data_IF_803107085893
#
_entry.id   IF_803107085893
#
_cell.length_a   1.000
_cell.length_b   1.000
_cell.length_c   1.000
_cell.angle_alpha   90.00
_cell.angle_beta   90.00
_cell.angle_gamma   90.00
#
_symmetry.space_group_name_H-M   'P 1'
#
loop_
_entity.id
_entity.type
_entity.pdbx_description
1 polymer ?
#
# COMPACT_ATOMS: atom_id res chain seq x y z
N UNK A 1 -20.88 -20.13 0.24
CA UNK A 1 -21.01 -18.69 -0.43
C UNK A 1 -21.22 -17.67 0.82
N UNK A 2 -20.67 -16.81 1.16
CA UNK A 2 -20.56 -15.79 2.05
C UNK A 2 -21.96 -14.90 1.26
N UNK A 3 -23.22 -14.69 2.37
CA UNK A 3 -24.17 -13.51 2.16
C UNK A 3 -23.40 -12.54 2.41
N UNK A 4 -22.78 -12.09 0.96
CA UNK A 4 -22.38 -10.49 0.72
C UNK A 4 -22.93 -9.41 0.63
N UNK A 5 -24.25 -9.77 0.31
CA UNK A 5 -25.00 -8.69 -0.26
C UNK A 5 -26.74 -9.39 0.69
N UNK A 6 -27.16 -8.10 0.96
CA UNK A 6 -28.40 -8.02 2.15
C UNK A 6 -29.60 -7.53 1.47
N UNK A 7 -30.54 -8.38 0.56
CA UNK A 7 -31.59 -7.17 -0.27
C UNK A 7 -32.58 -7.21 0.59
N UNK A 8 -33.00 -5.56 0.13
CA UNK A 8 -33.92 -4.91 0.57
C UNK A 8 -35.33 -5.65 -0.45
N UNK A 9 -36.02 -5.12 0.65
CA UNK A 9 -37.84 -5.06 0.07
C UNK A 9 -38.03 -4.76 -0.86
N UNK A 10 -37.19 -4.03 -1.81
CA UNK A 10 -37.35 -3.76 -3.41
C UNK A 10 -36.58 -4.69 -4.35
N UNK A 11 -35.84 -6.08 -3.84
CA UNK A 11 -34.80 -5.89 -4.74
C UNK A 11 -33.47 -4.70 -5.00
N UNK A 12 -33.06 -4.13 -4.11
CA UNK A 12 -31.77 -3.02 -4.03
C UNK A 12 -31.38 -4.13 -2.73
N UNK A 13 -29.81 -3.74 -3.02
CA UNK A 13 -29.02 -4.50 -2.08
C UNK A 13 -28.45 -3.71 -1.13
N UNK A 14 -29.04 -3.56 -0.04
CA UNK A 14 -28.28 -2.55 0.74
C UNK A 14 -27.05 -2.25 0.88
N UNK A 15 -26.01 -1.61 1.19
CA UNK A 15 -24.81 -1.19 1.25
C UNK A 15 -24.47 -1.52 3.04
N UNK A 16 -24.59 -2.41 3.60
CA UNK A 16 -24.51 -2.88 4.90
C UNK A 16 -23.42 -3.93 5.23
N UNK A 17 -22.84 -4.51 5.88
CA UNK A 17 -21.53 -5.31 6.78
C UNK A 17 -22.03 -5.83 7.31
N UNK A 18 -22.54 -7.30 8.32
CA UNK A 18 -22.73 -7.37 9.34
C UNK A 18 -21.11 -8.14 9.28
N UNK A 19 -20.84 -8.11 10.96
CA UNK A 19 -19.16 -8.08 11.50
C UNK A 19 -19.02 -8.75 12.77
N UNK A 20 -18.58 -9.73 12.62
CA UNK A 20 -18.44 -10.62 13.90
C UNK A 20 -17.13 -10.46 14.32
N UNK A 21 -16.75 -10.39 15.82
CA UNK A 21 -15.49 -9.94 16.34
C UNK A 21 -14.72 -11.39 16.97
N UNK A 22 -13.64 -11.43 17.43
CA UNK A 22 -13.17 -12.30 17.89
C UNK A 22 -13.45 -12.90 19.41
N UNK A 23 -14.20 -11.80 20.09
CA UNK A 23 -14.92 -11.88 20.89
C UNK A 23 -16.17 -12.38 21.01
N UNK A 24 -16.73 -12.69 19.67
CA UNK A 24 -17.75 -13.06 19.03
C UNK A 24 -19.09 -11.73 19.84
N UNK A 25 -18.79 -10.62 19.81
CA UNK A 25 -19.56 -9.31 19.28
C UNK A 25 -20.11 -8.90 18.05
N UNK A 26 -21.14 -9.01 17.86
CA UNK A 26 -21.76 -8.72 16.84
C UNK A 26 -22.23 -6.98 16.32
N UNK A 27 -21.87 -6.68 15.37
CA UNK A 27 -22.01 -4.90 14.77
C UNK A 27 -22.20 -4.96 13.09
N UNK A 28 -22.60 -4.18 12.97
CA UNK A 28 -23.49 -3.76 11.44
C UNK A 28 -22.48 -2.17 11.41
N UNK A 29 -22.16 -2.29 10.00
CA UNK A 29 -21.14 -1.44 9.11
C UNK A 29 -21.99 -0.41 8.28
N UNK A 30 -22.70 0.17 8.64
CA UNK A 30 -23.42 1.02 7.27
C UNK A 30 -22.44 2.18 6.14
N UNK A 31 -22.61 0.98 5.01
CA UNK A 31 -21.78 1.84 4.03
C UNK A 31 -22.10 3.54 3.22
N UNK A 32 -23.55 3.67 3.54
CA UNK A 32 -23.20 4.49 3.46
C UNK A 32 -23.01 6.20 4.29
N UNK A 33 -23.43 5.94 5.49
CA UNK A 33 -22.77 6.43 6.61
C UNK A 33 -21.66 6.37 7.32
N UNK A 34 -20.73 5.34 7.06
CA UNK A 34 -19.70 4.69 7.66
C UNK A 34 -19.99 4.98 9.20
N UNK A 35 -21.17 5.09 9.75
CA UNK A 35 -21.73 4.30 11.09
C UNK A 35 -21.37 2.71 11.40
N UNK A 36 -20.34 2.51 12.47
CA UNK A 36 -21.02 1.15 12.45
C UNK A 36 -21.50 1.27 14.44
N UNK A 37 -22.54 0.03 14.21
CA UNK A 37 -23.27 0.16 15.07
C UNK A 37 -23.22 -1.58 15.82
N UNK A 38 -23.13 -1.52 17.37
CA UNK A 38 -23.35 -2.23 18.28
C UNK A 38 -24.62 -3.15 18.43
N UNK A 39 -24.57 -4.42 17.95
CA UNK A 39 -25.91 -4.96 18.08
C UNK A 39 -25.64 -5.64 19.50
N UNK A 40 -26.23 -5.25 20.86
CA UNK A 40 -26.54 -5.62 21.64
C UNK A 40 -27.71 -7.15 21.81
N UNK A 41 -26.89 -8.18 21.76
CA UNK A 41 -28.02 -9.44 21.50
C UNK A 41 -28.55 -9.93 23.36
N UNK A 42 -29.74 -9.71 23.32
CA UNK A 42 -30.86 -9.98 24.52
C UNK A 42 -31.27 -11.53 24.92
N UNK A 43 -30.31 -11.97 23.59
CA UNK A 43 -30.85 -13.39 23.35
C UNK A 43 -29.41 -14.17 23.44
N UNK A 44 -30.06 -15.81 23.49
CA UNK A 44 -28.79 -16.61 23.44
C UNK A 44 -28.09 -16.28 22.60
N UNK A 45 -25.85 -16.30 22.76
CA UNK A 45 -25.52 -15.80 21.91
C UNK A 45 -25.29 -16.95 20.83
N UNK A 46 -25.62 -18.35 21.26
CA UNK A 46 -25.83 -19.56 20.50
C UNK A 46 -26.80 -19.29 19.26
N UNK A 47 -27.99 -18.31 19.08
CA UNK A 47 -29.14 -18.35 17.96
C UNK A 47 -28.31 -17.55 17.30
N UNK A 48 -27.52 -16.65 17.69
CA UNK A 48 -27.77 -15.66 16.26
C UNK A 48 -26.44 -15.58 15.32
N UNK A 49 -26.42 -15.81 13.97
CA UNK A 49 -25.83 -16.02 13.05
C UNK A 49 -25.92 -14.65 11.88
N UNK A 50 -25.66 -14.93 11.04
CA UNK A 50 -25.43 -13.67 9.82
C UNK A 50 -27.17 -13.81 9.12
N UNK A 51 -27.43 -14.67 9.37
CA UNK A 51 -28.67 -14.92 8.22
C UNK A 51 -30.01 -14.51 9.36
N UNK A 52 -29.83 -14.58 10.57
CA UNK A 52 -30.72 -14.07 11.38
C UNK A 52 -30.60 -12.69 12.07
N UNK A 53 -29.21 -11.80 11.88
CA UNK A 53 -29.05 -10.77 11.65
C UNK A 53 -29.79 -9.97 10.21
N UNK A 54 -29.44 -10.36 9.52
CA UNK A 54 -29.75 -9.89 7.87
C UNK A 54 -31.56 -10.32 7.62
N UNK A 55 -32.24 -10.93 8.40
CA UNK A 55 -33.38 -10.81 7.99
C UNK A 55 -34.44 -10.31 9.17
N UNK A 56 -33.63 -10.21 10.62
CA UNK A 56 -34.40 -9.88 11.63
C UNK A 56 -34.48 -8.28 11.91
N UNK A 57 -32.28 -8.53 12.38
CA UNK A 57 -32.07 -6.65 12.78
C UNK A 57 -31.89 -5.77 11.76
N UNK A 58 -31.50 -6.44 10.44
CA UNK A 58 -31.27 -4.79 9.53
C UNK A 58 -32.81 -4.40 9.26
N UNK A 59 -33.73 -5.27 8.92
CA UNK A 59 -35.12 -4.48 8.79
C UNK A 59 -35.18 -3.65 10.16
N UNK A 60 -35.54 -4.26 11.16
CA UNK A 60 -35.40 -3.20 12.48
C UNK A 60 -34.92 -2.33 12.48
N UNK A 61 -33.44 -1.76 12.15
CA UNK A 61 -32.65 -0.91 12.25
C UNK A 61 -33.14 0.24 11.57
N UNK A 62 -33.52 0.10 9.74
CA UNK A 62 -34.02 0.47 8.84
C UNK A 62 -35.84 1.01 9.84
N UNK A 63 -36.44 0.15 10.32
CA UNK A 63 -37.12 0.41 10.37
C UNK A 63 -37.28 1.91 11.69
N UNK A 64 -36.54 1.51 12.39
CA UNK A 64 -35.85 2.36 13.49
C UNK A 64 -34.94 4.13 13.06
N UNK A 65 -35.42 4.08 11.71
CA UNK A 65 -33.96 5.30 10.85
C UNK A 65 -32.34 5.16 11.51
N UNK A 66 -32.27 3.94 12.20
CA UNK A 66 -30.87 3.84 12.62
C UNK A 66 -29.93 3.56 11.58
N UNK A 67 -30.54 2.53 10.34
CA UNK A 67 -29.78 2.32 9.42
C UNK A 67 -30.45 3.63 8.07
N UNK A 68 -29.97 3.88 7.09
CA UNK A 68 -30.21 5.01 5.90
C UNK A 68 -30.85 4.37 5.02
N UNK A 69 -31.67 4.93 4.99
CA UNK A 69 -32.48 4.49 3.29
C UNK A 69 -32.15 5.64 2.69
N UNK A 70 -31.29 5.74 2.01
CA UNK A 70 -30.46 7.08 1.26
C UNK A 70 -30.52 6.64 -0.65
N UNK A 71 -31.06 7.27 -1.28
CA UNK A 71 -29.97 8.01 -2.47
C UNK A 71 -28.87 7.46 -2.32
N UNK A 72 -27.95 7.02 -3.45
CA UNK A 72 -26.88 7.11 -3.24
C UNK A 72 -26.29 8.00 -4.47
N UNK A 73 -25.54 9.12 -4.37
CA UNK A 73 -24.78 10.02 -4.50
C UNK A 73 -24.22 9.16 -5.28
N UNK A 74 -23.56 10.35 -6.37
CA UNK A 74 -22.19 10.04 -7.63
C UNK A 74 -21.08 10.05 -6.57
N UNK A 75 -20.40 9.50 -7.12
CA UNK A 75 -18.55 8.91 -6.48
C UNK A 75 -17.70 10.23 -6.94
N UNK A 76 -17.37 11.25 -5.91
CA UNK A 76 -16.62 12.32 -6.31
C UNK A 76 -15.38 12.06 -5.77
N UNK A 77 -14.35 13.10 -6.18
CA UNK A 77 -13.12 12.94 -5.35
C UNK A 77 -13.39 14.26 -4.16
N UNK A 78 -11.96 13.84 -3.50
CA UNK A 78 -12.49 14.52 -1.59
C UNK A 78 -11.97 16.10 -2.28
N UNK A 79 -11.37 17.07 -3.76
CA UNK A 79 -11.30 18.15 -3.37
C UNK A 79 -11.73 18.26 -4.94
N UNK A 80 -11.95 19.56 -5.58
CA UNK A 80 -12.32 20.03 -6.44
C UNK A 80 -11.11 19.93 -7.36
N UNK A 81 -11.25 20.08 -8.88
CA UNK A 81 -10.17 19.83 -9.51
C UNK A 81 -9.49 21.30 -9.49
N UNK A 82 -9.88 22.09 -9.48
CA UNK A 82 -9.27 23.32 -8.87
C UNK A 82 -8.01 23.52 -8.09
N UNK A 83 -8.84 23.18 -6.93
CA UNK A 83 -7.90 22.80 -5.69
C UNK A 83 -7.17 21.59 -6.12
N UNK A 84 -7.40 20.14 -6.85
CA UNK A 84 -5.88 19.89 -6.84
C UNK A 84 -5.16 20.24 -7.97
N UNK A 85 -5.31 20.93 -8.88
CA UNK A 85 -4.64 21.23 -9.70
C UNK A 85 -3.34 22.07 -8.99
N UNK A 86 -4.06 23.40 -8.12
CA UNK A 86 -3.10 24.21 -7.15
C UNK A 86 -2.56 23.33 -6.30
N UNK A 87 -2.49 22.27 -5.66
CA UNK A 87 -1.77 21.42 -4.85
C UNK A 87 -1.20 20.96 -6.10
N UNK A 88 -1.28 20.26 -7.13
CA UNK A 88 -0.09 19.34 -7.90
C UNK A 88 1.15 20.43 -8.33
N UNK A 89 0.77 22.03 -8.08
CA UNK A 89 1.20 23.09 -8.84
C UNK A 89 2.55 23.42 -7.00
N UNK A 90 1.94 23.09 -6.14
CA UNK A 90 2.88 23.54 -4.84
C UNK A 90 3.08 22.80 -3.85
N UNK A 91 2.68 21.76 -3.88
CA UNK A 91 2.27 20.90 -2.45
C UNK A 91 2.30 19.02 -3.30
N UNK A 92 3.24 18.90 -3.97
CA UNK A 92 3.65 17.40 -4.15
C UNK A 92 4.56 17.21 -2.97
N UNK A 93 3.97 15.86 -2.39
CA UNK A 93 4.20 15.62 -0.65
C UNK A 93 6.24 14.63 -1.14
N UNK A 94 6.25 14.10 -2.19
CA UNK A 94 7.86 13.34 -2.08
C UNK A 94 7.75 13.07 -3.40
N UNK A 95 8.82 13.12 -3.72
CA UNK A 95 9.44 12.32 -4.85
C UNK A 95 10.22 11.18 -5.12
N UNK A 96 9.88 10.62 -5.83
CA UNK A 96 10.62 8.66 -6.05
C UNK A 96 11.09 9.00 -7.45
N UNK A 97 12.36 8.66 -7.36
CA UNK A 97 13.50 8.47 -8.30
C UNK A 97 13.64 7.15 -8.60
N UNK A 98 13.03 6.52 -9.60
CA UNK A 98 13.54 4.94 -10.53
C UNK A 98 15.02 5.18 -11.10
N UNK A 99 15.66 5.25 -10.04
CA UNK A 99 17.43 5.26 -10.31
C UNK A 99 18.03 4.55 -11.41
N UNK A 100 17.35 2.95 -11.25
CA UNK A 100 17.70 2.10 -12.69
C UNK A 100 16.73 1.03 -12.69
N UNK A 101 16.22 0.64 -13.63
CA UNK A 101 15.73 -0.74 -13.92
C UNK A 101 17.31 -2.11 -13.76
N UNK A 102 18.00 -1.76 -13.39
CA UNK A 102 18.50 -2.30 -13.41
C UNK A 102 18.70 -3.48 -11.91
N UNK A 103 18.92 -5.02 -11.29
CA UNK A 103 18.52 -5.51 -10.53
C UNK A 103 19.55 -6.59 -10.51
N UNK A 104 20.41 -6.93 -9.29
CA UNK A 104 21.33 -8.17 -9.12
C UNK A 104 20.58 -9.44 -8.86
N UNK A 105 18.93 -9.03 -8.67
CA UNK A 105 17.86 -10.42 -8.30
C UNK A 105 16.84 -10.50 -9.25
N UNK A 106 16.20 -12.04 -8.96
CA UNK A 106 15.46 -12.23 -10.24
C UNK A 106 14.39 -12.63 -8.60
N UNK A 107 13.87 -11.63 -8.10
CA UNK A 107 12.38 -12.25 -7.10
C UNK A 107 11.18 -12.25 -7.80
N UNK A 108 10.88 -13.56 -7.37
CA UNK A 108 9.81 -14.42 -8.18
C UNK A 108 8.27 -13.36 -8.19
N UNK A 109 8.35 -12.41 -7.31
CA UNK A 109 7.03 -11.43 -7.26
C UNK A 109 7.34 -10.46 -7.66
N UNK A 110 8.47 -9.85 -8.38
CA UNK A 110 9.01 -8.46 -8.31
C UNK A 110 8.00 -8.10 -9.07
N UNK A 111 7.04 -6.79 -9.44
CA UNK A 111 6.92 -6.21 -10.63
C UNK A 111 7.51 -5.74 -11.48
N UNK A 112 9.07 -6.12 -11.40
CA UNK A 112 10.05 -5.95 -12.82
C UNK A 112 9.85 -7.05 -13.39
N UNK A 113 9.98 -7.76 -13.03
CA UNK A 113 10.47 -9.18 -13.13
C UNK A 113 9.92 -10.15 -14.39
N UNK A 114 9.12 -8.98 -15.31
CA UNK A 114 9.10 -9.35 -17.24
C UNK A 114 7.76 -10.54 -16.52
N UNK A 115 7.07 -10.87 -15.59
CA UNK A 115 6.23 -11.90 -15.62
C UNK A 115 4.93 -10.89 -15.74
N UNK A 116 4.58 -9.73 -15.49
CA UNK A 116 3.52 -8.63 -15.60
C UNK A 116 3.69 -7.99 -16.78
N UNK A 117 2.77 -8.41 -17.82
CA UNK A 117 2.25 -7.78 -19.20
C UNK A 117 2.25 -5.82 -18.92
N UNK A 118 1.88 -5.95 -17.94
CA UNK A 118 1.50 -4.34 -17.98
C UNK A 118 2.74 -3.17 -17.45
N UNK A 119 3.82 -3.92 -17.02
CA UNK A 119 5.08 -3.63 -16.21
C UNK A 119 6.06 -3.65 -17.04
N UNK A 120 7.28 -2.31 -17.29
CA UNK A 120 8.43 -2.84 -18.00
C UNK A 120 9.65 -3.66 -17.13
N UNK A 121 9.89 -4.77 -17.94
CA UNK A 121 10.77 -6.05 -17.13
C UNK A 121 12.44 -5.01 -16.95
N UNK A 122 12.89 -5.63 -15.94
CA UNK A 122 13.94 -5.70 -15.31
C UNK A 122 14.77 -4.99 -16.96
N UNK A 123 16.14 -3.81 -16.76
CA UNK A 123 16.81 -3.81 -18.00
C UNK A 123 18.07 -2.66 -17.41
N UNK A 124 19.10 -3.04 -18.04
CA UNK A 124 20.27 -1.88 -17.65
C UNK A 124 20.12 -0.57 -18.06
N UNK A 125 19.74 -0.29 -17.82
CA UNK A 125 18.84 1.31 -17.80
C UNK A 125 19.01 1.88 -16.31
N UNK A 126 20.16 3.27 -16.61
CA UNK A 126 20.23 3.85 -15.47
C UNK A 126 19.38 5.40 -15.68
N UNK A 127 18.87 5.97 -14.58
CA UNK A 127 18.83 7.25 -15.03
C UNK A 127 19.90 8.19 -14.53
N UNK A 128 20.45 9.46 -15.67
CA UNK A 128 21.53 10.48 -15.79
C UNK A 128 21.18 11.03 -14.16
N UNK A 129 22.60 11.44 -14.20
CA UNK A 129 22.81 12.17 -13.42
C UNK A 129 21.56 14.03 -13.40
N UNK A 130 22.00 13.71 -15.01
CA UNK A 130 20.85 15.22 -15.63
C UNK A 130 19.66 15.14 -15.24
N UNK A 131 19.40 13.68 -15.48
CA UNK A 131 17.71 13.65 -15.01
C UNK A 131 17.07 13.51 -13.71
N UNK A 132 18.20 13.08 -13.22
CA UNK A 132 18.32 13.15 -11.03
C UNK A 132 18.05 14.78 -10.74
N UNK A 133 18.89 15.44 -11.41
CA UNK A 133 19.25 16.89 -11.13
C UNK A 133 17.60 17.74 -11.43
N UNK A 134 17.45 17.37 -12.73
CA UNK A 134 15.79 18.18 -13.25
C UNK A 134 14.65 17.77 -12.38
N UNK A 135 14.71 16.45 -11.83
CA UNK A 135 13.99 16.03 -11.59
C UNK A 135 13.78 16.89 -9.94
N UNK A 136 14.77 16.90 -9.28
CA UNK A 136 14.81 17.23 -8.26
C UNK A 136 14.93 18.81 -8.27
N UNK A 137 14.62 19.59 -9.52
CA UNK A 137 14.52 21.00 -9.71
C UNK A 137 12.92 20.98 -9.51
N UNK A 138 12.06 20.18 -10.62
CA UNK A 138 10.96 20.27 -11.07
C UNK A 138 10.22 19.77 -9.57
N UNK A 139 10.75 18.33 -8.90
CA UNK A 139 10.21 18.67 -7.59
C UNK A 139 10.34 19.90 -6.83
N UNK A 140 11.17 20.53 -6.29
CA UNK A 140 11.23 22.07 -5.90
C UNK A 140 10.29 22.64 -6.03
N UNK A 141 10.13 22.96 -7.23
CA UNK A 141 9.20 24.13 -7.90
C UNK A 141 7.80 23.63 -7.41
N UNK A 142 7.18 22.37 -6.98
CA UNK A 142 6.09 21.83 -7.26
C UNK A 142 5.62 21.37 -5.99
N UNK A 143 6.51 21.39 -4.56
CA UNK A 143 6.60 21.15 -3.63
C UNK A 143 6.77 22.49 -2.32
N UNK A 144 6.76 23.77 -2.97
CA UNK A 144 7.80 24.96 -2.01
C UNK A 144 6.68 24.71 -0.56
N UNK A 145 5.16 24.55 -0.61
CA UNK A 145 4.31 24.67 0.14
C UNK A 145 4.08 23.48 1.68
N UNK A 146 5.25 22.76 0.82
CA UNK A 146 5.37 21.40 1.89
C UNK A 146 5.92 21.68 2.81
N UNK A 147 5.73 21.15 4.26
CA UNK A 147 6.41 21.51 5.45
C UNK A 147 7.98 20.93 5.37
N UNK A 148 7.92 19.63 4.70
CA UNK A 148 9.58 19.08 4.15
C UNK A 148 9.52 18.93 3.09
N UNK A 149 10.80 18.41 2.42
CA UNK A 149 10.62 17.98 0.78
C UNK A 149 10.93 16.17 1.41
N UNK A 150 10.84 15.48 0.50
CA UNK A 150 11.19 13.67 0.83
C UNK A 150 11.70 13.55 -0.41
N UNK A 151 12.22 12.72 -0.46
CA UNK A 151 13.28 11.90 -1.75
C UNK A 151 13.14 10.67 -1.53
N UNK A 152 12.83 9.79 -2.66
CA UNK A 152 12.90 8.48 -2.16
C UNK A 152 13.69 7.95 -3.70
N UNK A 153 15.04 6.95 -3.15
CA UNK A 153 15.78 6.25 -4.29
C UNK A 153 15.10 5.29 -3.99
N UNK A 154 14.76 4.91 -5.33
CA UNK A 154 13.81 3.26 -6.01
C UNK A 154 14.42 2.80 -7.48
N UNK A 155 14.08 1.47 -7.82
CA UNK A 155 13.92 1.22 -9.03
C UNK A 155 14.15 -0.40 -8.78
N UNK A 156 14.73 -1.13 -9.15
CA UNK A 156 15.58 -2.39 -9.72
C UNK A 156 16.39 -2.65 -8.57
N UNK A 157 17.70 -2.36 -8.59
CA UNK A 157 18.53 -1.88 -6.87
C UNK A 157 19.10 -0.72 -6.95
N UNK A 158 18.50 0.32 -6.23
CA UNK A 158 19.33 1.91 -6.37
C UNK A 158 20.98 1.22 -6.13
N UNK A 159 21.86 0.42 -5.27
CA UNK A 159 22.51 1.13 -4.71
C UNK A 159 24.00 0.33 -5.94
N UNK A 160 23.25 -0.57 -6.95
CA UNK A 160 23.83 -0.31 -8.42
C UNK A 160 24.07 1.31 -8.80
N UNK A 161 23.59 2.32 -8.42
CA UNK A 161 24.36 3.40 -9.07
C UNK A 161 24.16 4.65 -7.58
N UNK A 162 25.02 3.70 -6.81
CA UNK A 162 25.41 4.24 -5.59
C UNK A 162 26.19 5.69 -5.48
N UNK A 163 27.18 6.06 -7.14
CA UNK A 163 27.86 7.34 -6.66
C UNK A 163 26.83 8.35 -7.54
N UNK A 164 26.00 8.38 -8.73
CA UNK A 164 25.07 9.03 -8.40
C UNK A 164 23.84 9.42 -7.35
N UNK A 165 23.61 8.20 -6.77
CA UNK A 165 22.51 8.59 -5.41
C UNK A 165 23.48 9.89 -4.62
N UNK A 166 24.94 9.46 -4.28
CA UNK A 166 25.38 10.20 -3.56
C UNK A 166 25.62 11.74 -4.23
N UNK A 167 25.99 12.09 -5.62
CA UNK A 167 25.99 13.10 -6.59
C UNK A 167 24.17 14.22 -6.19
N UNK A 168 23.17 13.07 -6.14
CA UNK A 168 21.69 13.80 -6.76
C UNK A 168 21.47 13.85 -4.66
N UNK A 169 22.04 13.18 -3.81
CA UNK A 169 21.74 13.94 -1.95
C UNK A 169 22.72 15.22 -1.97
N UNK A 170 24.10 15.16 -2.79
CA UNK A 170 24.60 16.52 -2.54
C UNK A 170 23.97 17.80 -3.71
N UNK A 171 23.41 17.32 -4.38
CA UNK A 171 22.52 18.63 -5.36
C UNK A 171 20.99 18.79 -4.39
N UNK A 172 20.55 18.04 -3.75
CA UNK A 172 19.10 17.83 -3.76
C UNK A 172 19.52 19.17 -1.81
N UNK A 173 20.16 18.57 -1.50
CA UNK A 173 20.80 19.63 0.22
C UNK A 173 21.06 21.63 -0.67
N UNK A 174 21.51 21.31 -1.65
CA UNK A 174 21.86 22.80 -2.18
C UNK A 174 20.61 23.33 -2.34
N UNK A 175 19.60 22.90 -2.98
CA UNK A 175 17.90 23.31 -3.56
C UNK A 175 17.31 22.92 -2.52
N UNK A 176 17.71 22.51 -1.29
CA UNK A 176 16.45 22.57 -0.62
C UNK A 176 17.10 22.95 0.93
N UNK A 177 18.48 24.17 0.69
CA UNK A 177 18.48 24.42 1.57
C UNK A 177 18.15 25.11 2.73
N UNK A 178 16.76 25.56 2.56
CA UNK A 178 15.83 26.20 3.43
C UNK A 178 14.78 25.75 3.82
N UNK A 179 14.59 24.19 3.75
CA UNK A 179 13.64 23.47 3.69
C UNK A 179 14.03 22.36 4.53
N UNK A 180 13.32 21.45 5.52
CA UNK A 180 13.93 20.46 6.05
C UNK A 180 13.20 19.31 4.89
N UNK A 181 14.57 18.33 5.14
CA UNK A 181 15.16 17.37 3.73
C UNK A 181 15.24 15.43 4.35
N UNK A 182 14.06 14.84 3.85
CA UNK A 182 14.45 13.99 3.62
C UNK A 182 14.76 12.78 3.21
N UNK A 183 15.81 12.22 3.30
CA UNK A 183 15.86 10.92 2.13
C UNK A 183 16.21 9.99 2.31
N UNK A 184 15.40 8.73 1.34
CA UNK A 184 15.15 7.29 1.90
C UNK A 184 15.55 6.59 0.43
N UNK A 185 16.89 5.38 0.90
CA UNK A 185 16.88 4.83 -0.19
C UNK A 185 16.13 3.25 -0.08
N UNK A 186 15.34 2.51 -0.90
CA UNK A 186 14.79 1.32 -1.04
C UNK A 186 15.54 0.18 -1.75
N UNK A 187 16.59 -0.31 -0.39
CA UNK A 187 17.39 -1.56 -1.13
C UNK A 187 17.00 -2.92 -1.35
N UNK A 188 17.29 -3.86 -1.68
CA UNK A 188 17.51 -5.18 -1.45
C UNK A 188 18.14 -5.70 -0.46
N UNK A 189 19.57 -5.08 -0.21
CA UNK A 189 20.40 -4.67 1.23
C UNK A 189 21.62 -5.66 0.52
N UNK A 190 21.89 -6.28 -0.72
CA UNK A 190 23.21 -7.32 -1.19
C UNK A 190 24.42 -6.64 -1.49
N UNK A 191 24.47 -5.22 -1.42
CA UNK A 191 25.32 -4.64 -1.66
C UNK A 191 25.90 -3.58 -0.72
N UNK A 192 25.60 -3.91 0.74
CA UNK A 192 25.79 -3.22 1.92
C UNK A 192 27.63 -3.56 1.49
N UNK A 193 28.53 -2.64 1.79
CA UNK A 193 29.77 -2.73 2.23
C UNK A 193 29.96 -1.16 3.15
N UNK A 194 31.57 -1.96 3.62
CA UNK A 194 31.95 -0.77 4.50
C UNK A 194 31.82 0.84 3.55
N UNK A 195 31.99 1.28 2.26
CA UNK A 195 31.94 2.06 1.51
C UNK A 195 31.04 2.87 1.65
N UNK A 196 29.45 2.10 1.52
CA UNK A 196 28.12 2.33 1.79
C UNK A 196 27.99 2.89 2.98
N UNK A 197 28.69 2.12 3.76
CA UNK A 197 28.22 2.29 5.36
C UNK A 197 29.30 3.50 6.29
N UNK A 198 30.54 3.60 5.86
CA UNK A 198 31.26 5.40 5.62
C UNK A 198 30.33 6.14 5.45
N UNK A 199 29.75 6.44 4.16
CA UNK A 199 28.68 7.35 3.86
C UNK A 199 27.98 7.59 4.38
N UNK A 200 26.92 6.61 4.95
CA UNK A 200 25.44 6.62 5.44
C UNK A 200 25.96 7.34 6.92
N UNK A 201 27.16 6.63 7.64
CA UNK A 201 27.35 7.81 8.95
C UNK A 201 27.99 8.99 8.71
N UNK A 202 28.25 9.73 7.52
CA UNK A 202 28.59 11.07 7.00
C UNK A 202 27.00 11.39 6.50
N UNK A 203 26.32 10.67 6.78
CA UNK A 203 24.86 11.36 5.68
C UNK A 203 23.81 10.83 6.89
N UNK A 204 23.60 11.66 8.00
CA UNK A 204 22.66 11.30 8.60
C UNK A 204 21.59 11.41 8.72
N UNK A 205 21.40 12.21 7.53
CA UNK A 205 19.85 12.46 7.07
C UNK A 205 19.13 11.89 5.91
N UNK A 206 19.92 10.35 5.55
CA UNK A 206 19.94 9.68 4.60
C UNK A 206 19.26 8.14 5.39
N UNK A 207 18.09 7.65 5.23
CA UNK A 207 17.70 6.68 5.77
C UNK A 207 17.13 5.53 5.04
N UNK A 208 17.97 4.29 5.14
CA UNK A 208 17.86 2.81 4.58
C UNK A 208 16.37 1.91 4.44
N UNK A 209 16.00 1.92 3.78
CA UNK A 209 14.84 0.89 3.85
C UNK A 209 15.15 -0.31 3.65
N UNK A 210 15.53 -0.87 4.21
CA UNK A 210 15.79 -3.17 3.35
C UNK A 210 14.69 -3.83 3.68
N UNK A 211 14.28 -4.41 2.61
CA UNK A 211 13.08 -5.15 2.53
C UNK A 211 14.11 -6.86 2.61
N UNK A 212 13.37 -7.20 3.91
CA UNK A 212 14.40 -8.51 4.37
C UNK A 212 13.17 -9.17 4.80
N UNK A 213 12.88 -10.37 4.07
CA UNK A 213 11.81 -11.67 4.31
C UNK A 213 12.12 -12.88 5.20
N UNK A 214 12.99 -13.00 5.94
CA UNK A 214 13.24 -13.87 6.64
C UNK A 214 13.60 -15.25 5.86
N UNK A 215 13.39 -16.48 6.83
CA UNK A 215 13.57 -17.60 5.85
C UNK A 215 12.96 -17.62 4.48
N UNK A 216 11.79 -17.07 4.02
CA UNK A 216 11.20 -17.03 2.93
C UNK A 216 12.46 -16.25 1.70
N UNK A 217 13.15 -15.79 2.27
CA UNK A 217 13.90 -15.24 1.15
C UNK A 217 14.59 -15.77 0.26
N UNK A 218 15.27 -16.78 1.06
CA UNK A 218 16.14 -18.08 -0.08
C UNK A 218 15.06 -18.08 -1.42
N UNK A 219 14.30 -18.35 -1.08
CA UNK A 219 13.01 -19.06 -2.17
C UNK A 219 12.86 -17.64 -2.93
N UNK A 220 11.98 -16.76 -2.30
CA UNK A 220 11.46 -15.72 -3.05
C UNK A 220 12.25 -14.81 -3.87
N UNK A 221 13.32 -14.66 -3.17
CA UNK A 221 14.51 -13.45 -3.74
C UNK A 221 16.25 -14.39 -4.24
N UNK A 222 16.14 -14.85 -4.63
CA UNK A 222 17.59 -15.36 -5.67
C UNK A 222 18.25 -14.37 -6.91
N UNK A 223 18.91 -14.58 -6.98
CA UNK A 223 19.79 -13.63 -7.81
C UNK A 223 19.83 -14.95 -9.26
N UNK A 224 20.67 -14.34 -10.62
CA UNK A 224 20.11 -14.82 -11.68
C UNK A 224 20.77 -16.21 -11.63
N UNK A 225 21.87 -16.66 -10.94
CA UNK A 225 22.21 -18.30 -10.99
C UNK A 225 21.55 -18.49 -10.42
N UNK A 226 20.15 -18.25 -9.45
CA UNK A 226 19.27 -19.26 -9.00
C UNK A 226 19.41 -19.17 -7.42
N UNK A 227 20.98 -18.62 -6.95
CA UNK A 227 21.25 -18.49 -5.52
C UNK A 227 20.26 -17.55 -4.56
N UNK A 228 20.07 -18.10 -3.38
CA UNK A 228 19.45 -17.34 -2.64
C UNK A 228 20.09 -15.97 -1.86
N UNK A 229 19.56 -14.95 -1.61
CA UNK A 229 19.96 -13.83 -1.47
C UNK A 229 20.90 -13.66 0.37
N UNK A 230 19.99 -13.79 1.52
CA UNK A 230 19.54 -14.17 2.32
C UNK A 230 20.97 -13.85 3.28
N UNK A 231 22.18 -14.85 2.83
CA UNK A 231 23.18 -14.78 3.08
C UNK A 231 23.81 -13.56 3.11
N UNK A 232 24.05 -12.90 1.72
CA UNK A 232 24.49 -11.72 1.61
C UNK A 232 23.65 -10.30 2.70
N UNK A 233 22.42 -10.31 2.43
CA UNK A 233 22.04 -9.78 3.14
C UNK A 233 22.41 -9.19 4.30
N UNK A 234 22.39 -10.86 4.99
CA UNK A 234 22.72 -10.81 6.42
C UNK A 234 24.50 -10.42 6.78
N UNK A 235 25.65 -10.31 6.41
CA UNK A 235 25.83 -9.94 6.36
C UNK A 235 26.83 -8.21 6.16
N UNK A 236 25.69 -7.94 5.63
CA UNK A 236 25.93 -6.31 5.31
C UNK A 236 25.02 -5.90 6.77
N UNK A 237 23.79 -6.77 7.15
CA UNK A 237 22.96 -6.12 8.48
C UNK A 237 24.49 -6.32 9.31
N UNK A 238 25.22 -7.44 9.69
CA UNK A 238 26.33 -7.96 10.73
C UNK A 238 27.11 -6.47 10.64
N UNK A 239 27.46 -6.26 9.73
CA UNK A 239 28.11 -5.31 9.30
C UNK A 239 27.81 -3.59 10.13
N UNK A 240 26.51 -3.62 9.52
CA UNK A 240 25.79 -2.40 10.39
C UNK A 240 25.77 -2.52 11.87
N UNK A 241 25.68 -3.19 12.32
CA UNK A 241 24.93 -4.17 13.70
C UNK A 241 26.33 -4.11 14.42
N UNK A 242 27.92 -4.47 14.04
CA UNK A 242 28.91 -4.29 14.70
C UNK A 242 29.82 -3.52 14.78
N UNK A 243 29.85 -2.59 13.51
CA UNK A 243 30.61 -1.63 13.36
C UNK A 243 30.15 0.12 12.94
N UNK A 244 29.13 -0.09 12.61
CA UNK A 244 28.03 1.39 12.51
C UNK A 244 26.72 1.33 13.45
N UNK A 245 26.86 1.47 14.21
CA UNK A 245 25.75 1.48 15.15
C UNK A 245 24.97 2.62 15.45
N UNK A 246 25.11 3.38 15.11
CA UNK A 246 24.58 4.83 14.82
C UNK A 246 23.80 4.84 13.60
N UNK A 247 24.15 3.98 12.56
CA UNK A 247 23.82 3.98 11.28
C UNK A 247 22.77 2.98 11.37
N UNK A 248 22.71 1.70 12.10
CA UNK A 248 21.91 1.13 12.27
C UNK A 248 20.93 1.50 13.13
N UNK A 249 20.79 2.14 14.27
CA UNK A 249 19.87 2.40 15.51
C UNK A 249 19.15 3.69 14.58
N UNK A 250 19.85 4.63 14.07
CA UNK A 250 18.82 5.95 13.33
C UNK A 250 18.97 5.90 11.67
N UNK A 251 19.11 4.76 11.27
CA UNK A 251 19.04 5.45 9.96
C UNK A 251 18.27 4.15 9.12
N UNK A 252 18.42 2.53 9.82
CA UNK A 252 17.97 1.34 8.73
C UNK A 252 16.51 1.41 9.29
N UNK A 253 15.81 1.02 8.36
CA UNK A 253 14.24 0.19 8.94
C UNK A 253 14.06 -1.04 7.48
N UNK A 254 13.20 -1.86 8.26
CA UNK A 254 12.78 -2.72 7.45
C UNK A 254 11.21 -2.74 7.01
N UNK A 255 11.11 -3.33 5.79
CA UNK A 255 10.08 -4.16 5.36
C UNK A 255 9.84 -5.50 4.82
N UNK A 256 9.11 -6.04 5.59
CA UNK A 256 9.01 -8.09 4.83
C UNK A 256 7.86 -8.26 4.18
N UNK A 257 8.23 -9.15 3.30
CA UNK A 257 7.15 -9.36 2.53
C UNK A 257 6.99 -10.82 2.80
N UNK A 258 5.69 -11.97 2.57
CA UNK A 258 4.86 -12.69 2.73
C UNK A 258 3.93 -13.15 1.73
N UNK A 259 3.65 -14.47 1.48
CA UNK A 259 3.32 -14.86 0.33
C UNK A 259 2.18 -15.61 1.22
N UNK A 260 2.03 -16.39 2.42
CA UNK A 260 0.74 -17.10 3.27
C UNK A 260 1.20 -15.91 4.48
N UNK A 261 -0.25 -15.98 5.40
CA UNK A 261 -0.15 -15.41 6.43
C UNK A 261 0.94 -16.74 7.53
N UNK A 262 0.84 -18.18 7.07
CA UNK A 262 1.28 -19.33 7.49
C UNK A 262 2.91 -18.89 8.08
N UNK A 263 3.25 -18.28 6.98
CA UNK A 263 4.91 -17.38 7.20
C UNK A 263 5.45 -16.60 8.79
N UNK A 264 4.42 -15.86 8.65
CA UNK A 264 4.68 -14.70 9.65
C UNK A 264 4.97 -15.60 11.31
N UNK A 265 4.80 -16.29 11.27
CA UNK A 265 5.33 -16.55 13.23
C UNK A 265 6.53 -17.05 12.43
N UNK A 266 7.30 -17.62 11.34
CA UNK A 266 8.92 -18.00 11.40
C UNK A 266 9.18 -16.54 10.98
N UNK A 267 8.42 -15.36 10.26
CA UNK A 267 9.31 -14.11 10.28
C UNK A 267 9.48 -13.60 11.42
N UNK A 268 8.48 -13.81 12.04
CA UNK A 268 8.69 -12.85 13.47
C UNK A 268 9.78 -13.16 14.29
N UNK A 269 10.12 -14.60 14.16
CA UNK A 269 10.96 -15.08 15.07
C UNK A 269 12.10 -14.79 14.51
N UNK A 270 13.02 -14.55 13.47
CA UNK A 270 13.66 -14.52 12.83
C UNK A 270 14.09 -12.75 13.06
N UNK A 271 13.19 -12.53 12.50
CA UNK A 271 13.33 -10.65 13.21
C UNK A 271 13.96 -10.60 14.60
N UNK A 272 12.97 -11.04 15.51
CA UNK A 272 13.58 -11.12 17.26
C UNK A 272 14.31 -11.74 17.42
N UNK A 273 15.16 -13.04 16.53
CA UNK A 273 16.59 -13.54 17.01
C UNK A 273 17.89 -13.34 16.28
N UNK A 274 17.61 -12.78 15.12
CA UNK A 274 18.35 -12.49 13.91
C UNK A 274 18.61 -10.77 13.77
N UNK A 275 18.06 -9.95 13.44
CA UNK A 275 17.76 -8.73 13.66
C UNK A 275 17.89 -7.87 14.27
N UNK A 276 17.12 -8.34 15.31
CA UNK A 276 16.58 -7.11 16.86
C UNK A 276 16.16 -6.17 16.85
N UNK A 277 15.52 -5.94 15.66
CA UNK A 277 14.30 -4.69 15.01
C UNK A 277 13.33 -5.33 14.32
N UNK A 278 11.92 -4.67 14.78
CA UNK A 278 10.84 -4.98 13.76
C UNK A 278 10.63 -4.27 12.77
N UNK A 279 9.88 -5.34 11.47
CA UNK A 279 9.59 -4.52 10.07
C UNK A 279 8.79 -3.24 10.62
N UNK A 280 9.13 -1.79 9.75
CA UNK A 280 7.77 -1.05 9.93
C UNK A 280 6.68 -1.35 8.88
N UNK A 281 6.88 -2.41 8.18
CA UNK A 281 5.73 -3.06 7.48
C UNK A 281 5.45 -4.46 6.73
N UNK A 282 4.98 -4.89 7.18
CA UNK A 282 4.47 -6.30 6.81
C UNK A 282 3.45 -6.54 5.89
N UNK A 283 3.68 -6.90 4.40
CA UNK A 283 3.39 -6.59 2.91
C UNK A 283 2.66 -7.84 2.66
N UNK A 284 1.70 -8.31 1.46
CA UNK A 284 1.22 -9.13 1.34
C UNK A 284 1.44 -9.27 0.25
N UNK A 285 2.05 -10.38 -0.59
CA UNK A 285 2.59 -10.64 -1.98
C UNK A 285 1.68 -10.67 -2.61
N UNK A 286 0.74 -10.16 -3.19
CA UNK A 286 -0.47 -10.10 -4.29
C UNK A 286 -0.64 -11.22 -5.03
N UNK A 287 -1.96 -12.05 -5.54
CA UNK A 287 -1.51 -13.16 -6.47
C UNK A 287 -2.55 -12.33 -7.67
N UNK A 288 -3.13 -11.12 -7.64
CA UNK A 288 -3.82 -10.63 -8.76
C UNK A 288 -3.42 -10.14 -9.66
N UNK A 289 -1.79 -10.07 -9.76
CA UNK A 289 -1.55 -9.49 -11.14
C UNK A 289 -0.92 -10.68 -12.13
N UNK A 290 -1.90 -11.10 -12.15
CA UNK A 290 -1.68 -12.47 -13.44
C UNK A 290 -0.38 -13.43 -13.82
N UNK A 291 0.63 -13.44 -12.41
CA UNK A 291 1.46 -13.86 -12.38
C UNK A 291 1.17 -15.45 -11.91
N UNK A 292 0.72 -16.48 -12.68
CA UNK A 292 0.74 -18.05 -12.99
C UNK A 292 1.69 -18.54 -12.14
N UNK A 293 2.98 -18.09 -12.20
CA UNK A 293 3.61 -18.16 -11.08
C UNK A 293 3.36 -18.10 -9.52
N UNK A 294 3.27 -16.98 -9.07
CA UNK A 294 2.78 -16.84 -7.96
C UNK A 294 1.74 -17.31 -7.25
N UNK A 295 0.39 -17.76 -8.09
CA UNK A 295 -0.10 -19.13 -7.74
C UNK A 295 0.44 -20.52 -7.26
N UNK A 296 1.20 -20.49 -7.68
CA UNK A 296 2.27 -22.08 -7.47
C UNK A 296 2.98 -22.28 -6.09
N UNK A 297 2.94 -20.91 -5.45
CA UNK A 297 3.78 -20.79 -4.14
C UNK A 297 2.52 -20.15 -2.85
N UNK A 298 1.53 -19.88 -3.81
CA UNK A 298 0.38 -19.43 -2.74
C UNK A 298 -0.39 -20.25 -2.90
N UNK A 299 -0.44 -21.75 -2.86
CA UNK A 299 -1.12 -22.79 -2.75
C UNK A 299 -1.41 -23.25 -1.61
N UNK A 300 -1.98 -22.05 -0.24
CA UNK A 300 -2.13 -22.32 0.56
C UNK A 300 -2.95 -23.15 1.21
N UNK A 301 -3.20 -23.91 1.80
CA UNK A 301 -3.94 -24.43 3.06
C UNK A 301 -4.86 -23.18 3.47
N UNK A 302 -5.75 -22.93 2.82
CA UNK A 302 -6.71 -21.58 2.96
C UNK A 302 -7.12 -21.92 4.65
N UNK A 303 -7.74 -23.14 4.98
CA UNK A 303 -7.85 -23.48 6.25
C UNK A 303 -7.10 -23.12 7.68
N UNK A 304 -6.07 -23.55 7.45
CA UNK A 304 -4.44 -23.40 8.21
C UNK A 304 -4.42 -21.96 7.92
N UNK A 305 -4.26 -21.19 6.83
CA UNK A 305 -3.94 -19.54 7.21
C UNK A 305 -4.78 -18.75 7.48
N UNK A 306 -6.49 -19.52 7.51
CA UNK A 306 -7.34 -18.35 8.68
C UNK A 306 -6.98 -18.74 9.96
N UNK A 307 -6.79 -20.54 10.40
CA UNK A 307 -6.07 -19.86 11.69
C UNK A 307 -5.53 -19.48 12.27
N UNK A 308 -3.97 -19.81 11.54
CA UNK A 308 -2.68 -19.14 11.47
C UNK A 308 -3.31 -17.33 11.86
N UNK A 309 -3.84 -16.68 11.29
CA UNK A 309 -4.52 -15.92 11.17
C UNK A 309 -5.41 -15.30 12.09
N UNK A 310 -6.10 -15.90 12.88
CA UNK A 310 -6.66 -15.91 13.84
C UNK A 310 -5.84 -15.96 15.21
N UNK A 311 -5.09 -16.92 14.87
CA UNK A 311 -4.15 -16.75 16.28
C UNK A 311 -3.36 -15.29 16.54
N UNK A 312 -2.64 -15.09 15.15
CA UNK A 312 -1.92 -13.62 15.36
C UNK A 312 -2.85 -12.67 15.84
N UNK A 313 -4.36 -12.67 15.41
CA UNK A 313 -4.81 -11.65 15.65
C UNK A 313 -4.87 -11.90 17.66
N UNK A 314 -5.20 -12.92 17.82
CA UNK A 314 -5.51 -13.37 19.41
C UNK A 314 -4.72 -12.75 19.74
N UNK A 315 -2.99 -13.00 19.30
CA UNK A 315 -1.87 -12.33 19.92
C UNK A 315 -1.63 -10.85 20.37
N UNK A 316 -2.13 -10.26 19.03
CA UNK A 316 -2.22 -8.91 19.03
C UNK A 316 -2.65 -8.43 19.62
N UNK A 317 -4.16 -8.79 20.58
CA UNK A 317 -4.97 -8.38 21.28
C UNK A 317 -4.56 -8.35 22.77
N UNK A 318 -3.55 -9.92 22.75
CA UNK A 318 -3.20 -10.27 24.01
C UNK A 318 -1.88 -9.44 24.64
N UNK A 319 -1.39 -8.58 23.81
CA UNK A 319 -0.06 -8.48 24.19
C UNK A 319 0.47 -7.07 22.78
N UNK A 320 1.06 -6.46 23.58
CA UNK A 320 1.51 -4.70 22.77
C UNK A 320 3.03 -5.69 21.70
N UNK A 321 2.84 -6.29 20.69
CA UNK A 321 3.68 -6.68 20.06
C UNK A 321 3.97 -6.00 19.34
N UNK A 322 4.76 -4.98 19.04
CA UNK A 322 5.31 -3.95 17.78
C UNK A 322 5.65 -4.92 16.80
N UNK A 323 5.89 -5.92 16.66
CA UNK A 323 5.88 -6.66 15.31
C UNK A 323 4.56 -7.12 14.61
N UNK A 324 3.90 -7.10 15.82
CA UNK A 324 2.51 -7.61 14.60
C UNK A 324 1.42 -6.29 14.34
N UNK A 325 2.01 -4.85 15.09
CA UNK A 325 1.82 -3.29 14.48
C UNK A 325 2.09 -3.40 13.07
N UNK A 326 3.32 -3.77 12.72
CA UNK A 326 3.72 -3.99 11.32
C UNK A 326 2.41 -4.80 10.14
N UNK A 327 1.68 -5.71 10.93
CA UNK A 327 0.71 -5.89 9.99
C UNK A 327 -0.94 -5.82 10.40
N UNK A 328 -1.30 -5.06 11.35
CA UNK A 328 -2.64 -4.85 11.59
C UNK A 328 -2.89 -3.43 11.90
N UNK A 329 -1.66 -2.71 11.98
CA UNK A 329 -2.17 -1.50 12.35
C UNK A 329 -2.20 -0.58 11.22
N UNK A 330 -1.74 -0.86 9.74
CA UNK A 330 -1.75 0.08 9.11
C UNK A 330 -3.25 -0.09 8.55
N UNK A 331 -3.81 -1.28 8.43
CA UNK A 331 -5.54 -1.14 7.93
C UNK A 331 -6.45 -0.50 8.83
N UNK A 332 -6.14 -0.70 10.59
CA UNK A 332 -6.39 0.04 11.50
C UNK A 332 -6.34 1.64 11.28
N UNK A 333 -5.11 2.59 11.26
CA UNK A 333 -4.92 3.54 11.00
C UNK A 333 -5.77 4.10 10.09
N UNK A 334 -6.10 2.93 8.57
CA UNK A 334 -6.42 3.55 7.33
C UNK A 334 -7.94 4.14 7.91
N UNK A 335 -8.79 2.99 8.40
CA UNK A 335 -10.26 3.20 8.92
C UNK A 335 -10.43 4.50 9.40
N UNK A 336 -9.84 4.48 10.46
CA UNK A 336 -10.12 5.70 11.04
C UNK A 336 -9.76 7.10 10.65
N UNK A 337 -8.77 7.47 9.49
CA UNK A 337 -8.85 8.33 8.43
C UNK A 337 -9.94 8.75 7.69
N UNK A 338 -10.48 7.36 7.06
CA UNK A 338 -11.12 7.57 6.03
C UNK A 338 -12.87 7.67 7.02
N UNK A 339 -13.29 7.18 8.11
CA UNK A 339 -13.95 8.11 9.09
C UNK A 339 -14.27 9.44 9.13
N UNK A 340 -13.23 9.73 8.98
CA UNK A 340 -13.35 11.39 9.49
C UNK A 340 -13.64 12.52 7.80
N UNK A 341 -13.77 11.56 7.36
CA UNK A 341 -14.50 12.28 5.80
C UNK A 341 -15.60 11.88 5.52
N UNK A 342 -16.01 10.90 6.28
CA UNK A 342 -17.18 10.33 5.72
C UNK A 342 -19.01 11.53 5.98
N UNK A 343 -19.10 12.36 5.41
CA UNK A 343 -20.17 13.18 4.75
C UNK A 343 -21.00 12.23 4.38
N UNK A 344 -22.14 12.44 4.78
CA UNK A 344 -23.77 11.60 4.20
C UNK A 344 -23.59 12.08 2.99
N UNK A 345 -23.61 12.92 2.42
CA UNK A 345 -24.08 13.44 1.24
C UNK A 345 -23.35 13.00 0.05
N UNK A 346 -21.69 12.73 0.40
CA UNK A 346 -20.79 12.53 -0.23
C UNK A 346 -20.31 11.63 -0.15
N UNK A 347 -20.01 11.08 -1.97
CA UNK A 347 -19.20 9.29 -1.51
C UNK A 347 -18.01 9.46 -2.70
N UNK A 348 -16.68 10.06 -1.27
CA UNK A 348 -15.39 10.02 -2.04
C UNK A 348 -15.07 8.94 -2.26
N UNK A 349 -14.33 9.11 -3.38
CA UNK A 349 -13.42 8.18 -4.44
C UNK A 349 -12.02 7.35 -3.13
N UNK A 350 -11.65 6.60 -2.69
CA UNK A 350 -10.88 6.26 -1.24
C UNK A 350 -9.59 5.86 -2.03
N UNK A 351 -9.40 6.03 -3.12
CA UNK A 351 -8.21 5.59 -3.93
C UNK A 351 -7.05 6.73 -3.64
N UNK A 352 -6.19 6.62 -3.77
CA UNK A 352 -5.33 8.04 -4.37
C UNK A 352 -5.27 8.58 -5.64
N UNK A 353 -5.41 10.01 -5.37
CA UNK A 353 -5.11 10.89 -6.93
C UNK A 353 -3.79 10.62 -7.39
N UNK A 354 -3.99 10.89 -8.88
CA UNK A 354 -2.50 10.87 -9.19
C UNK A 354 -1.35 12.26 -8.63
N UNK A 355 -0.29 11.83 -8.60
CA UNK A 355 0.66 12.74 -7.56
C UNK A 355 0.15 13.12 -6.39
N UNK A 356 -0.84 13.08 -5.64
CA UNK A 356 -1.12 13.32 -4.49
C UNK A 356 -0.47 13.17 -2.97
N UNK A 357 -0.20 11.77 -3.54
CA UNK A 357 0.69 11.04 -2.19
C UNK A 357 2.41 11.07 -2.45
N UNK A 358 3.05 10.99 -4.20
CA UNK A 358 4.63 11.00 -4.59
C UNK A 358 4.05 11.60 -6.04
N UNK A 359 5.36 11.56 -6.27
CA UNK A 359 5.82 12.13 -7.79
C UNK A 359 6.87 11.56 -7.99
N UNK A 360 6.50 10.19 -9.02
CA UNK A 360 7.00 8.85 -9.39
C UNK A 360 7.86 9.64 -10.98
N UNK A 361 9.08 9.35 -11.08
CA UNK A 361 9.93 9.91 -11.93
C UNK A 361 10.66 8.58 -12.45
N UNK A 362 10.44 7.94 -13.78
CA UNK A 362 11.13 7.12 -14.54
C UNK A 362 12.38 7.16 -14.47
N UNK A 363 13.73 6.01 -15.35
CA UNK A 363 14.69 6.51 -15.63
C UNK A 363 14.69 7.66 -17.15
N UNK A 364 13.75 7.41 -17.74
CA UNK A 364 13.81 7.95 -18.84
C UNK A 364 12.32 9.76 -18.91
N UNK A 365 12.76 10.34 -17.57
CA UNK A 365 12.31 11.22 -17.00
C UNK A 365 10.71 11.89 -17.30
N UNK A 366 10.03 10.54 -17.23
CA UNK A 366 8.30 10.52 -17.58
C UNK A 366 7.81 10.27 -15.96
N UNK A 367 6.89 10.37 -15.90
CA UNK A 367 6.01 10.49 -14.89
C UNK A 367 4.87 9.81 -14.63
N UNK A 368 5.10 9.00 -13.63
CA UNK A 368 3.99 7.61 -13.57
C UNK A 368 3.08 8.24 -12.15
N UNK A 369 1.73 7.89 -11.90
CA UNK A 369 1.36 7.96 -10.65
C UNK A 369 2.23 7.51 -9.55
N UNK A 370 2.43 6.00 -9.58
CA UNK A 370 3.63 5.49 -8.51
C UNK A 370 4.29 4.61 -9.32
N UNK A 371 5.49 3.93 -8.66
CA UNK A 371 6.24 2.84 -9.21
C UNK A 371 5.22 1.36 -9.79
N UNK A 372 4.02 1.09 -9.27
CA UNK A 372 3.01 0.22 -9.95
C UNK A 372 2.46 0.15 -10.61
N UNK A 373 2.09 1.66 -11.27
CA UNK A 373 1.14 1.92 -12.29
C UNK A 373 1.81 1.47 -13.62
N UNK A 374 1.24 0.96 -14.53
CA UNK A 374 1.28 0.58 -15.81
C UNK A 374 2.54 1.73 -16.60
N UNK A 375 3.40 1.01 -17.34
CA UNK A 375 4.33 2.16 -17.77
C UNK A 375 3.81 2.68 -19.04
N UNK A 376 2.34 2.27 -19.48
CA UNK A 376 1.97 2.74 -20.94
C UNK A 376 0.98 4.28 -20.12
N UNK A 377 0.88 4.01 -18.86
CA UNK A 377 -0.10 5.36 -18.01
C UNK A 377 0.54 6.56 -17.59
N UNK A 378 1.04 7.35 -18.74
CA UNK A 378 1.94 8.18 -18.26
C UNK A 378 0.73 9.68 -18.64
N UNK A 379 1.05 10.26 -17.33
CA UNK A 379 0.70 11.94 -16.90
C UNK A 379 1.78 12.92 -17.14
N UNK A 380 2.75 12.75 -17.11
CA UNK A 380 4.21 14.10 -17.89
C UNK A 380 4.93 13.67 -17.62
N UNK A 381 6.17 14.43 -17.80
CA UNK A 381 7.70 14.53 -18.66
C UNK A 381 8.37 15.53 -17.97
N UNK A 382 9.80 15.38 -17.87
CA UNK A 382 10.51 16.31 -17.52
C UNK A 382 10.78 17.63 -18.51
N UNK A 383 9.90 17.53 -19.56
CA UNK A 383 10.31 18.39 -20.55
C UNK A 383 8.82 18.81 -20.64
N UNK A 384 7.81 18.57 -20.43
CA UNK A 384 6.82 19.77 -20.78
C UNK A 384 5.87 19.43 -19.68
N UNK A 385 6.23 19.02 -18.43
CA UNK A 385 5.59 18.97 -17.09
C UNK A 385 4.76 18.39 -16.74
N UNK A 386 3.26 18.54 -16.12
CA UNK A 386 2.22 17.86 -15.89
C UNK A 386 1.40 17.71 -17.44
N UNK A 387 0.67 16.62 -17.85
CA UNK A 387 -0.71 16.68 -18.48
C UNK A 387 -1.85 16.65 -18.36
N UNK A 388 -1.76 18.04 -17.37
CA UNK A 388 -2.99 18.13 -16.65
C UNK A 388 -4.45 17.98 -17.56
N UNK A 389 -4.28 17.83 -18.56
CA UNK A 389 -5.60 17.59 -19.54
C UNK A 389 -5.71 16.27 -19.15
N UNK A 390 -4.72 15.30 -19.30
CA UNK A 390 -4.73 13.86 -19.63
C UNK A 390 -4.80 13.19 -18.20
N UNK A 391 -4.40 14.07 -17.13
CA UNK A 391 -4.62 13.72 -15.25
C UNK A 391 -6.26 13.67 -14.96
N UNK A 392 -6.87 15.25 -15.35
CA UNK A 392 -8.13 15.11 -15.19
C UNK A 392 -9.71 14.37 -15.86
N UNK A 393 -9.01 14.32 -17.24
CA UNK A 393 -9.37 12.80 -17.99
C UNK A 393 -9.36 11.59 -17.56
N UNK A 394 -8.39 11.15 -16.44
CA UNK A 394 -8.32 9.88 -15.77
C UNK A 394 -8.99 9.53 -14.38
N UNK A 395 -8.86 10.81 -14.01
CA UNK A 395 -9.64 11.23 -12.77
C UNK A 395 -11.31 11.16 -13.23
N UNK A 396 -11.73 11.54 -14.05
CA UNK A 396 -13.16 11.86 -14.67
C UNK A 396 -13.41 10.05 -14.85
N UNK A 397 -12.68 9.48 -15.81
CA UNK A 397 -13.21 7.84 -16.11
C UNK A 397 -12.65 7.50 -14.67
N UNK A 398 -12.16 7.64 -13.99
CA UNK A 398 -12.15 6.79 -12.58
C UNK A 398 -13.32 6.70 -11.89
N UNK A 399 -13.67 8.00 -11.55
CA UNK A 399 -15.11 8.61 -11.31
C UNK A 399 -16.41 8.13 -11.79
N UNK A 400 -16.36 8.03 -13.03
CA UNK A 400 -17.17 7.07 -13.66
C UNK A 400 -17.12 5.36 -13.73
N UNK A 401 -15.66 4.65 -13.34
CA UNK A 401 -15.82 3.26 -13.35
C UNK A 401 -16.18 3.12 -12.09
N UNK A 402 -16.33 4.07 -10.84
CA UNK A 402 -16.66 3.91 -9.34
C UNK A 402 -18.13 4.08 -9.56
N UNK A 403 -18.70 5.15 -10.31
CA UNK A 403 -20.10 5.19 -10.45
C UNK A 403 -20.29 3.55 -10.66
N UNK A 404 -20.25 2.85 -11.80
CA UNK A 404 -20.53 2.23 -12.58
C UNK A 404 -20.62 0.92 -11.74
N UNK A 405 -19.22 0.55 -10.76
CA UNK A 405 -18.88 -0.63 -10.02
C UNK A 405 -19.12 -1.00 -8.67
N UNK A 406 -19.37 -0.03 -7.99
CA UNK A 406 -19.38 0.01 -6.79
C UNK A 406 -20.57 1.20 -5.96
N UNK A 407 -21.66 1.71 -6.68
CA UNK A 407 -23.19 1.73 -6.30
C UNK A 407 -23.45 1.15 -5.11
N UNK A 408 -23.69 -0.03 -5.19
CA UNK A 408 -24.04 -1.00 -4.18
C UNK A 408 -23.15 -1.62 -3.59
N UNK A 409 -21.82 -1.35 -3.49
CA UNK A 409 -20.73 -2.00 -2.41
C UNK A 409 -20.80 -0.94 -1.29
N UNK A 410 -20.57 -1.94 0.12
CA UNK A 410 -20.65 -1.75 1.22
C UNK A 410 -19.26 -1.08 1.45
N UNK A 411 -18.42 -1.71 1.31
CA UNK A 411 -16.99 -0.91 1.21
C UNK A 411 -16.52 0.26 0.55
N UNK A 412 -17.47 0.98 -0.09
CA UNK A 412 -17.24 1.72 -1.70
C UNK A 412 -16.40 3.00 -0.57
N UNK A 413 -17.10 3.89 0.36
CA UNK A 413 -16.37 4.52 1.56
C UNK A 413 -14.91 4.56 1.84
N UNK A 414 -14.95 3.10 2.38
CA UNK A 414 -13.44 2.99 3.30
C UNK A 414 -12.56 1.70 2.11
N UNK A 415 -12.91 1.31 0.80
CA UNK A 415 -12.17 0.76 -0.16
C UNK A 415 -10.56 1.04 -0.27
N UNK A 416 -10.10 0.27 -0.50
CA UNK A 416 -8.37 0.27 -0.56
C UNK A 416 -7.60 0.17 -2.00
N UNK A 417 -9.04 0.11 -2.82
CA UNK A 417 -8.98 -0.03 -4.23
C UNK A 417 -7.31 0.52 -4.91
N UNK A 418 -6.31 0.62 -5.11
CA UNK A 418 -5.42 1.08 -5.35
C UNK A 418 -5.39 1.52 -7.13
N UNK A 419 -5.56 3.22 -7.71
CA UNK A 419 -5.54 3.65 -8.75
C UNK A 419 -4.65 2.30 -9.89
N UNK A 420 -3.46 1.70 -9.22
CA UNK A 420 -3.00 0.70 -10.54
C UNK A 420 -3.92 -0.49 -11.18
N UNK A 421 -5.30 -0.65 -9.97
CA UNK A 421 -5.86 -1.99 -10.40
C UNK A 421 -7.13 -1.33 -11.45
N UNK A 422 -7.02 0.16 -11.66
CA UNK A 422 -8.03 0.69 -12.67
C UNK A 422 -7.66 1.21 -13.85
N UNK A 423 -5.83 0.86 -14.11
CA UNK A 423 -5.76 1.16 -15.35
C UNK A 423 -5.09 -0.42 -15.95
N UNK A 424 -5.38 -0.72 -16.80
CA UNK A 424 -5.02 -1.55 -18.20
C UNK A 424 -3.96 -1.69 -18.45
N UNK A 425 -3.02 -2.81 -19.34
CA UNK A 425 -1.79 -3.00 -19.29
C UNK A 425 -1.83 -2.47 -21.00
N UNK A 426 -2.55 -1.33 -21.29
CA UNK A 426 -2.57 -0.16 -22.25
C UNK A 426 -2.41 0.80 -22.19
N UNK A 427 -2.79 1.05 -20.70
CA UNK A 427 -2.59 2.37 -19.95
C UNK A 427 -3.91 3.46 -19.83
N UNK A 428 -5.00 2.35 -20.36
CA UNK A 428 -6.07 3.13 -20.52
C UNK A 428 -6.67 3.31 -18.75
N UNK A 429 -8.09 3.34 -18.73
CA UNK A 429 -9.03 3.31 -17.21
C UNK A 429 -9.64 2.21 -17.94
N UNK A 430 -9.72 1.25 -16.90
CA UNK A 430 -10.73 -0.29 -17.16
C UNK A 430 -12.07 0.58 -17.34
N UNK A 431 -12.74 -0.48 -18.24
CA UNK A 431 -13.84 -0.06 -18.05
C UNK A 431 -15.05 -1.02 -16.99
N UNK A 432 -14.35 -2.20 -16.28
CA UNK A 432 -14.93 -2.80 -14.89
C UNK A 432 -13.59 -3.22 -14.13
N UNK A 433 -14.23 -3.17 -13.12
CA UNK A 433 -13.10 -3.68 -11.98
C UNK A 433 -13.50 -5.49 -11.97
N UNK A 434 -11.77 -5.92 -11.72
CA UNK A 434 -12.27 -7.55 -11.84
C UNK A 434 -12.97 -8.00 -10.54
N UNK A 435 -13.97 -8.90 -10.57
CA UNK A 435 -14.18 -9.02 -9.56
C UNK A 435 -13.61 -9.83 -8.25
N UNK A 436 -12.92 -10.42 -8.44
CA UNK A 436 -11.69 -11.61 -7.38
C UNK A 436 -11.12 -10.53 -6.75
N UNK A 437 -10.78 -9.03 -7.25
CA UNK A 437 -10.00 -8.18 -6.67
C UNK A 437 -11.29 -7.41 -5.38
N UNK A 438 -12.50 -7.35 -6.03
CA UNK A 438 -12.96 -6.26 -5.33
C UNK A 438 -13.38 -7.39 -4.12
N UNK A 439 -13.73 -8.81 -4.06
CA UNK A 439 -13.91 -9.88 -3.09
C UNK A 439 -12.88 -10.16 -2.43
N UNK A 440 -11.46 -10.08 -2.73
CA UNK A 440 -10.59 -9.72 -2.00
C UNK A 440 -10.37 -8.24 -0.97
N UNK A 441 -10.89 -7.02 -1.57
CA UNK A 441 -10.51 -5.97 -1.09
C UNK A 441 -11.70 -6.22 0.38
N UNK A 442 -13.21 -6.76 -0.12
CA UNK A 442 -14.35 -6.45 0.95
C UNK A 442 -13.56 -7.59 1.33
N UNK A 443 -12.77 -8.89 2.26
CA UNK A 443 -12.21 -9.51 2.66
C UNK A 443 -11.49 -9.28 3.43
N UNK A 444 -10.58 -8.46 2.88
CA UNK A 444 -9.80 -7.40 3.90
C UNK A 444 -9.73 -6.54 4.55
N UNK A 445 -11.16 -5.99 4.27
CA UNK A 445 -11.87 -4.53 5.11
C UNK A 445 -12.81 -5.50 6.26
N UNK A 446 -13.19 -6.08 5.64
CA UNK A 446 -14.54 -6.94 6.81
C UNK A 446 -13.05 -7.48 7.90
N UNK A 447 -12.11 -8.03 7.56
CA UNK A 447 -11.48 -8.07 8.64
C UNK A 447 -10.30 -6.81 9.53
N UNK A 448 -9.84 -5.63 8.84
CA UNK A 448 -9.86 -4.89 9.65
C UNK A 448 -11.14 -4.40 10.59
N UNK A 449 -12.49 -4.11 9.52
CA UNK A 449 -13.48 -3.76 10.63
C UNK A 449 -13.73 -4.36 11.54
N UNK A 450 -13.68 -5.60 11.97
CA UNK A 450 -13.75 -6.99 12.73
C UNK A 450 -12.78 -6.30 13.60
N UNK A 451 -11.85 -6.07 13.23
CA UNK A 451 -10.17 -5.58 14.91
C UNK A 451 -10.51 -4.44 14.82
N UNK A 452 -10.90 -3.86 14.49
CA UNK A 452 -11.77 -2.12 14.74
C UNK A 452 -12.77 -2.25 15.53
N UNK A 453 -13.56 -3.27 15.45
CA UNK A 453 -14.69 -3.08 16.51
C UNK A 453 -14.43 -3.86 17.81
N UNK A 454 -13.61 -4.71 17.61
CA UNK A 454 -12.73 -5.47 19.09
C UNK A 454 -12.10 -4.43 19.49
N UNK A 455 -11.64 -3.29 19.08
CA UNK A 455 -10.24 -2.57 20.14
C UNK A 455 -11.56 -1.61 20.50
N UNK A 456 -12.36 -0.99 19.65
CA UNK A 456 -12.85 0.69 20.14
C UNK A 456 -14.18 0.28 20.41
N UNK A 457 -14.57 -0.87 19.81
CA UNK A 457 -16.51 -0.78 19.86
C UNK A 457 -17.42 -1.22 21.28
#
# INVERSE_FOLDING_TARGET
MVADDIMGDRGSVLPVKVLRTDSNRFFVYDGLTSQIISINAEQSMDEINEEHLAEKVIPQLLEQGILTRGERGHACWPVSYEEYLSALSSSIPSLVLQTTRNCNLACCYCIYSGKYSHMRPSAPEDMSNETMCRSIEFYAAHSWRTPKAEIAFYGGEPLLCFQSICNAVSYARKIFQRKPLEISISTNATFLNRKICDWLSENTDVNLIMTVNGAFQEHSRKDFSGKGSLGKVMGGIRLLQQDYPEVWNHQVSFIANYASSIEIPAIHSFYREQIGKNPMLLTKIRQDMGNAFIHKFLMTDEKREREVRKALRQEYFAHEDSFLDALFKPGIDLLDERKLFANEEEKHIASCMPFCARLFVRTDGKFNVCERTSDAFILGDLEHGFHETAIIRAMEEVRHLVDRNCSDCWAQRICLLCFQHMVDENGNIRQRIPEELCCQMRQNLSECLSMYCEIYG
#
